data_IF_389616394388
#
_entry.id   IF_389616394388
#
_cell.length_a   1.000
_cell.length_b   1.000
_cell.length_c   1.000
_cell.angle_alpha   90.00
_cell.angle_beta   90.00
_cell.angle_gamma   90.00
#
_symmetry.space_group_name_H-M   'P 1'
#
loop_
_entity.id
_entity.type
_entity.pdbx_description
1 polymer ?
#
# COMPACT_ATOMS: atom_id res chain seq x y z
N UNK A 1 -18.54 26.10 -3.68
CA UNK A 1 -18.85 25.59 -4.65
C UNK A 1 -18.69 26.04 -5.61
N UNK A 2 -17.87 26.84 -5.98
CA UNK A 2 -17.31 26.60 -7.53
C UNK A 2 -16.16 26.62 -7.76
N UNK A 3 -15.27 26.54 -6.60
CA UNK A 3 -13.90 25.93 -6.72
C UNK A 3 -14.19 24.44 -7.07
N UNK A 4 -15.07 23.30 -6.04
CA UNK A 4 -15.53 22.03 -5.99
C UNK A 4 -15.26 21.52 -7.66
N UNK A 5 -16.52 22.67 -8.42
CA UNK A 5 -17.08 22.20 -9.84
C UNK A 5 -15.67 22.24 -10.76
N UNK A 6 -15.20 23.33 -10.78
CA UNK A 6 -14.09 23.62 -11.64
C UNK A 6 -12.77 22.79 -11.54
N UNK A 7 -12.19 22.12 -9.89
CA UNK A 7 -11.80 21.40 -9.70
C UNK A 7 -12.07 19.52 -10.39
N UNK A 8 -13.42 19.31 -10.13
CA UNK A 8 -14.47 17.85 -10.33
C UNK A 8 -14.08 18.03 -12.47
N UNK A 9 -14.20 19.01 -12.83
CA UNK A 9 -14.34 18.96 -14.21
C UNK A 9 -13.04 18.97 -14.63
N UNK A 10 -11.74 20.05 -14.33
CA UNK A 10 -10.69 19.47 -14.41
C UNK A 10 -10.07 18.02 -14.34
N UNK A 11 -10.40 17.44 -13.46
CA UNK A 11 -9.88 15.89 -12.77
C UNK A 11 -11.04 15.24 -13.76
N UNK A 12 -11.89 15.42 -14.47
CA UNK A 12 -12.92 14.06 -15.36
C UNK A 12 -12.08 14.21 -16.59
N UNK A 13 -11.88 15.61 -16.91
CA UNK A 13 -11.22 16.26 -18.16
C UNK A 13 -9.86 15.10 -18.56
N UNK A 14 -8.68 14.93 -17.41
CA UNK A 14 -7.35 14.58 -17.03
C UNK A 14 -7.31 13.07 -17.28
N UNK A 15 -8.74 12.36 -16.17
CA UNK A 15 -8.76 11.58 -16.05
C UNK A 15 -9.39 10.52 -17.80
N UNK A 16 -10.34 11.19 -18.63
CA UNK A 16 -10.73 10.94 -19.55
C UNK A 16 -9.86 10.87 -20.63
N UNK A 17 -8.76 11.72 -20.56
CA UNK A 17 -7.73 11.90 -21.45
C UNK A 17 -6.69 10.73 -21.00
N UNK A 18 -6.21 10.32 -19.87
CA UNK A 18 -5.14 9.53 -19.27
C UNK A 18 -5.26 8.29 -20.25
N UNK A 19 -4.43 7.74 -21.01
CA UNK A 19 -3.73 6.64 -21.41
C UNK A 19 -3.08 6.03 -20.36
N UNK A 20 -2.99 5.14 -19.54
CA UNK A 20 -2.27 4.48 -18.65
C UNK A 20 -0.87 3.52 -19.05
N UNK A 21 0.12 3.58 -19.87
CA UNK A 21 1.28 2.58 -20.13
C UNK A 21 1.12 1.72 -18.95
N UNK A 22 1.21 -0.19 -18.79
CA UNK A 22 1.61 -0.48 -18.11
C UNK A 22 2.93 -0.50 -17.77
N UNK A 23 3.55 -1.18 -16.94
CA UNK A 23 5.33 -0.73 -16.63
C UNK A 23 5.84 -2.12 -16.34
N UNK A 24 5.53 -3.42 -17.95
CA UNK A 24 5.39 -4.33 -17.15
C UNK A 24 7.43 -4.52 -17.42
N UNK A 25 8.35 -3.72 -17.45
CA UNK A 25 9.82 -4.34 -17.46
C UNK A 25 9.93 -3.79 -15.87
N UNK A 26 9.52 -3.38 -15.23
CA UNK A 26 9.47 -2.82 -13.84
C UNK A 26 9.06 -4.08 -12.97
N UNK A 27 7.88 -4.66 -13.57
CA UNK A 27 7.30 -5.84 -13.33
C UNK A 27 7.81 -7.00 -13.36
N UNK A 28 8.65 -7.61 -14.39
CA UNK A 28 9.71 -8.41 -14.86
C UNK A 28 10.39 -8.56 -14.10
N UNK A 29 11.26 -7.26 -13.54
CA UNK A 29 12.47 -6.89 -12.82
C UNK A 29 12.34 -7.39 -11.68
N UNK A 30 11.42 -6.97 -11.09
CA UNK A 30 11.02 -6.74 -9.65
C UNK A 30 10.35 -8.57 -8.98
N UNK A 31 10.04 -9.15 -10.59
CA UNK A 31 9.52 -10.58 -9.86
C UNK A 31 10.91 -11.49 -10.30
N UNK A 32 11.83 -11.25 -10.90
CA UNK A 32 12.72 -11.89 -11.45
C UNK A 32 14.25 -11.55 -10.38
N UNK A 33 14.27 -10.48 -10.27
CA UNK A 33 15.03 -9.29 -9.29
C UNK A 33 15.09 -10.11 -7.54
N UNK A 34 13.48 -10.04 -7.54
CA UNK A 34 12.83 -10.90 -6.19
C UNK A 34 13.31 -12.59 -6.14
N UNK A 35 13.13 -13.03 -7.01
CA UNK A 35 13.47 -14.83 -7.21
C UNK A 35 14.94 -14.97 -7.04
N UNK A 36 16.28 -13.49 -8.00
CA UNK A 36 17.29 -14.25 -7.32
C UNK A 36 17.89 -13.29 -5.97
N UNK A 37 17.02 -12.92 -5.22
CA UNK A 37 17.23 -12.37 -3.84
C UNK A 37 16.73 -13.02 -2.60
N UNK A 38 15.71 -14.08 -3.53
CA UNK A 38 14.88 -15.06 -2.17
C UNK A 38 16.13 -15.82 -1.79
N UNK A 39 17.08 -16.38 -1.99
CA UNK A 39 18.41 -16.99 -1.45
C UNK A 39 18.94 -16.50 -0.27
N UNK A 40 19.68 -15.58 -0.40
CA UNK A 40 20.08 -14.62 0.50
C UNK A 40 18.58 -13.84 1.69
N UNK A 41 17.45 -13.77 1.39
CA UNK A 41 16.48 -13.30 2.53
C UNK A 41 15.95 -14.27 3.10
N UNK A 42 16.09 -15.64 2.67
CA UNK A 42 15.97 -17.04 3.28
C UNK A 42 17.19 -16.76 4.38
N UNK A 43 18.10 -16.09 4.51
CA UNK A 43 19.27 -16.70 5.51
C UNK A 43 18.48 -15.52 6.43
N UNK A 44 17.76 -14.47 6.40
CA UNK A 44 17.13 -13.53 7.32
C UNK A 44 16.40 -14.37 8.73
N UNK A 45 16.42 -14.02 9.91
CA UNK A 45 15.32 -14.03 10.66
C UNK A 45 14.37 -13.48 10.56
N UNK A 46 13.18 -14.46 9.79
CA UNK A 46 11.40 -14.02 9.29
C UNK A 46 11.06 -14.86 10.59
N UNK A 47 9.49 -14.35 10.57
CA UNK A 47 8.83 -14.59 11.51
C UNK A 47 7.61 -15.50 10.61
N UNK A 48 7.00 -14.47 9.71
CA UNK A 48 5.85 -14.53 9.16
C UNK A 48 4.77 -14.69 9.84
N UNK A 49 4.45 -14.41 10.85
CA UNK A 49 3.35 -14.57 11.76
C UNK A 49 2.20 -15.32 10.85
N UNK A 50 1.90 -13.83 10.19
CA UNK A 50 0.09 -13.67 9.40
C UNK A 50 0.61 -14.62 8.34
N UNK A 51 1.45 -14.73 7.28
CA UNK A 51 1.68 -16.23 6.79
C UNK A 51 1.52 -17.20 6.86
N UNK A 52 2.11 -17.84 8.59
CA UNK A 52 0.93 -18.76 8.98
C UNK A 52 -0.14 -18.84 9.49
N UNK A 53 -1.01 -17.92 9.47
CA UNK A 53 -2.15 -17.40 10.19
C UNK A 53 -3.32 -17.24 9.53
N UNK A 54 -2.73 -16.20 8.44
CA UNK A 54 -3.99 -15.96 7.59
C UNK A 54 -3.97 -16.25 6.21
N UNK A 55 -2.47 -16.81 5.85
CA UNK A 55 -2.53 -17.32 4.19
C UNK A 55 -2.64 -18.47 3.95
N UNK A 56 -1.40 -19.52 5.16
CA UNK A 56 -1.01 -20.71 4.47
C UNK A 56 -2.78 -21.27 4.70
N UNK A 57 -2.81 -22.54 4.09
CA UNK A 57 -3.96 -23.60 4.23
C UNK A 57 -4.68 -23.66 5.63
N UNK A 58 -6.15 -23.51 5.36
CA UNK A 58 -6.85 -23.89 6.64
C UNK A 58 -6.71 -22.78 7.46
N UNK A 59 -6.62 -20.97 7.23
CA UNK A 59 -7.01 -19.77 7.33
C UNK A 59 -8.31 -19.32 7.57
N UNK A 60 -8.77 -18.30 8.75
CA UNK A 60 -10.02 -17.67 8.63
C UNK A 60 -9.53 -16.68 7.59
N UNK A 61 -9.94 -16.62 6.43
CA UNK A 61 -9.83 -15.45 6.08
C UNK A 61 -10.74 -14.51 5.63
N UNK A 62 -10.61 -13.38 5.98
CA UNK A 62 -11.61 -12.17 6.01
C UNK A 62 -10.68 -11.40 5.10
N UNK A 63 -10.27 -11.76 4.01
CA UNK A 63 -9.64 -11.12 2.74
C UNK A 63 -10.75 -11.79 1.50
N UNK A 64 -10.71 -10.65 0.15
CA UNK A 64 -11.28 -10.87 -0.95
C UNK A 64 -10.67 -12.43 -1.30
N UNK A 65 -11.89 -12.61 -2.30
CA UNK A 65 -11.91 -14.00 -2.57
C UNK A 65 -10.79 -14.63 -3.67
N UNK A 66 -10.19 -13.68 -4.43
CA UNK A 66 -9.44 -13.90 -5.31
C UNK A 66 -7.47 -13.77 -4.47
N UNK A 67 -7.72 -13.28 -3.18
CA UNK A 67 -6.04 -13.39 -2.81
C UNK A 67 -6.30 -14.84 -2.68
N UNK A 68 -6.67 -15.77 -2.74
CA UNK A 68 -6.52 -17.39 -2.56
C UNK A 68 -5.65 -17.55 -3.85
N UNK A 69 -5.79 -17.34 -4.67
CA UNK A 69 -5.31 -17.67 -6.27
C UNK A 69 -3.90 -16.61 -6.16
N UNK A 70 -3.97 -15.00 -6.12
CA UNK A 70 -2.55 -14.32 -5.77
C UNK A 70 -1.54 -15.28 -4.63
N UNK A 71 -1.93 -15.75 -3.25
CA UNK A 71 -1.15 -16.64 -3.18
C UNK A 71 -0.71 -18.27 -2.75
N UNK A 72 -1.89 -18.90 -3.79
CA UNK A 72 -1.24 -20.24 -4.53
C UNK A 72 0.11 -20.55 -4.92
N UNK A 73 0.71 -19.35 -5.91
CA UNK A 73 2.04 -20.17 -6.10
C UNK A 73 3.04 -20.18 -4.77
N UNK A 74 2.76 -19.43 -4.42
CA UNK A 74 3.86 -19.31 -2.48
C UNK A 74 3.76 -20.38 -1.67
N UNK A 75 2.07 -21.09 -1.47
CA UNK A 75 1.79 -22.00 -0.85
C UNK A 75 2.26 -22.97 -1.61
N UNK A 76 2.52 -23.54 -2.60
CA UNK A 76 3.20 -24.44 -3.16
C UNK A 76 5.05 -24.75 -2.64
N UNK A 77 5.61 -23.66 -1.92
CA UNK A 77 7.10 -23.92 -1.50
C UNK A 77 6.66 -23.87 0.18
N UNK A 78 7.82 -24.49 0.99
CA UNK A 78 8.26 -24.03 2.26
C UNK A 78 7.47 -23.03 2.74
N UNK A 79 7.04 -22.81 3.83
CA UNK A 79 6.72 -21.82 4.23
C UNK A 79 7.67 -20.16 4.72
N UNK A 80 9.20 -20.87 4.88
CA UNK A 80 10.13 -19.95 5.11
C UNK A 80 10.62 -19.87 3.58
N UNK A 81 10.48 -20.70 2.37
CA UNK A 81 10.72 -20.51 1.00
C UNK A 81 10.10 -19.12 0.63
N UNK A 82 8.69 -19.58 0.70
CA UNK A 82 7.83 -18.67 0.81
C UNK A 82 7.85 -17.29 0.89
N UNK A 83 7.99 -17.11 2.27
CA UNK A 83 8.44 -15.80 2.84
C UNK A 83 9.58 -15.10 2.02
N UNK A 84 10.27 -15.91 1.55
CA UNK A 84 11.85 -15.74 1.43
C UNK A 84 11.54 -14.86 -0.30
N UNK A 85 11.02 -15.66 -0.99
CA UNK A 85 10.49 -15.19 -1.83
C UNK A 85 9.63 -13.99 -1.68
N UNK A 86 8.53 -14.12 -1.46
CA UNK A 86 7.39 -12.47 -1.29
C UNK A 86 7.76 -11.55 -0.63
N UNK A 87 9.29 -11.47 0.61
CA UNK A 87 9.70 -10.34 0.82
C UNK A 87 10.52 -9.87 -0.10
N UNK A 88 11.16 -10.76 -1.17
CA UNK A 88 12.06 -10.39 -1.67
C UNK A 88 11.26 -9.86 -2.87
N UNK A 89 10.50 -10.42 -3.41
CA UNK A 89 9.49 -9.45 -4.49
C UNK A 89 9.11 -7.90 -4.26
N UNK A 90 8.53 -8.04 -2.66
CA UNK A 90 8.42 -6.88 -1.73
C UNK A 90 9.67 -5.96 -2.01
N UNK A 91 10.79 -6.52 -1.63
CA UNK A 91 11.67 -5.54 -1.71
C UNK A 91 12.75 -4.56 -3.08
N UNK A 92 12.75 -6.03 -3.53
CA UNK A 92 13.13 -5.33 -5.46
C UNK A 92 11.39 -4.39 -5.99
N UNK A 93 10.78 -4.67 -5.57
CA UNK A 93 9.28 -3.91 -6.11
C UNK A 93 9.63 -2.18 -5.67
N UNK A 94 10.14 -2.39 -4.30
CA UNK A 94 9.89 -1.10 -3.22
C UNK A 94 11.12 -0.10 -3.92
N UNK A 95 12.60 -1.07 -4.74
CA UNK A 95 14.06 -0.28 -5.03
C UNK A 95 13.47 0.30 -6.42
N UNK A 96 12.84 -0.18 -7.58
CA UNK A 96 12.61 -0.28 -8.47
C UNK A 96 11.84 0.61 -8.77
N UNK A 97 10.64 0.59 -7.90
CA UNK A 97 9.59 1.83 -7.79
C UNK A 97 10.17 3.16 -7.54
N UNK A 98 10.87 3.41 -6.18
CA UNK A 98 11.71 4.23 -5.54
C UNK A 98 12.78 4.83 -7.17
N UNK A 99 13.40 4.02 -7.19
CA UNK A 99 14.16 4.21 -8.14
C UNK A 99 13.55 5.07 -9.62
N UNK A 100 12.88 4.23 -9.92
CA UNK A 100 11.68 5.06 -11.07
C UNK A 100 10.92 6.22 -10.68
N UNK A 101 10.55 6.68 -9.55
CA UNK A 101 10.34 7.74 -9.12
C UNK A 101 11.32 9.40 -9.40
N UNK A 102 12.38 8.51 -8.57
CA UNK A 102 13.70 9.59 -8.54
C UNK A 102 13.97 9.41 -10.34
N UNK A 103 13.70 9.01 -11.35
CA UNK A 103 13.74 9.03 -12.71
C UNK A 103 15.18 8.37 -13.06
N UNK A 104 15.33 7.03 -12.13
CA UNK A 104 16.60 5.87 -12.10
C UNK A 104 17.72 7.36 -11.98
N UNK A 105 18.32 8.40 -12.10
CA UNK A 105 19.11 9.37 -11.29
C UNK A 105 20.22 9.06 -10.37
N UNK A 106 21.36 8.47 -10.95
CA UNK A 106 22.05 7.95 -10.21
C UNK A 106 22.55 8.57 -8.61
N UNK A 107 22.56 9.63 -8.97
CA UNK A 107 23.07 10.46 -7.59
C UNK A 107 21.63 10.73 -6.69
N UNK A 108 20.71 10.02 -7.28
CA UNK A 108 19.24 9.74 -6.15
C UNK A 108 18.77 8.38 -5.93
N UNK A 109 19.82 7.61 -6.09
CA UNK A 109 19.69 6.08 -5.90
C UNK A 109 19.93 5.54 -4.39
N UNK A 110 20.60 6.58 -3.50
CA UNK A 110 20.56 6.97 -2.49
C UNK A 110 18.93 6.79 -2.00
N UNK A 111 18.42 7.72 -1.72
CA UNK A 111 16.68 7.71 -1.45
C UNK A 111 16.08 5.82 -1.75
N UNK A 112 16.29 4.89 -2.31
CA UNK A 112 16.29 3.37 -2.93
C UNK A 112 16.35 2.96 -0.96
N UNK A 113 17.66 3.10 -0.95
CA UNK A 113 18.08 2.52 0.61
C UNK A 113 17.26 3.36 1.48
N UNK A 114 16.93 4.77 1.54
CA UNK A 114 15.81 5.07 2.59
C UNK A 114 14.86 4.55 2.59
N UNK A 115 14.38 4.20 1.71
CA UNK A 115 12.76 3.82 1.40
C UNK A 115 13.19 2.45 1.49
N UNK A 116 13.93 1.31 0.77
CA UNK A 116 13.96 -0.18 2.12
C UNK A 116 14.49 0.04 3.56
N UNK A 117 15.17 1.33 4.10
CA UNK A 117 15.80 1.08 5.36
C UNK A 117 14.40 1.97 6.40
N UNK A 118 13.07 1.71 6.40
CA UNK A 118 11.88 2.10 6.62
C UNK A 118 11.27 0.89 7.15
N UNK A 119 10.71 1.33 8.89
CA UNK A 119 9.60 0.43 9.54
C UNK A 119 8.74 -0.31 9.03
N UNK A 120 8.28 0.07 7.46
CA UNK A 120 6.95 -0.43 7.20
C UNK A 120 7.65 -1.80 5.89
N UNK A 121 9.12 -1.34 5.63
CA UNK A 121 9.36 -2.88 5.30
C UNK A 121 9.72 -3.89 6.49
N UNK A 122 9.92 -3.63 7.61
CA UNK A 122 10.90 -4.99 8.60
C UNK A 122 9.49 -5.20 9.20
N UNK A 123 8.49 -4.18 9.38
CA UNK A 123 7.25 -4.98 9.70
C UNK A 123 6.27 -6.03 8.53
N UNK A 124 6.35 -5.86 7.44
CA UNK A 124 5.99 -6.90 6.62
C UNK A 124 6.91 -7.94 6.23
N UNK A 125 8.03 -7.60 6.56
CA UNK A 125 8.96 -8.68 6.89
C UNK A 125 9.18 -9.80 7.76
N UNK A 126 8.50 -9.27 8.88
CA UNK A 126 8.24 -9.58 10.67
C UNK A 126 6.95 -10.99 10.26
N UNK A 127 5.83 -9.91 9.74
CA UNK A 127 4.27 -10.86 10.21
C UNK A 127 4.46 -11.60 8.72
N UNK A 128 4.98 -11.04 7.52
CA UNK A 128 4.72 -11.86 6.09
C UNK A 128 3.33 -11.58 5.59
N UNK A 129 3.92 -10.23 5.70
CA UNK A 129 2.20 -9.58 4.59
C UNK A 129 2.68 -9.30 3.03
N UNK A 130 1.13 -9.54 2.58
CA UNK A 130 1.33 -9.81 0.66
C UNK A 130 1.22 -8.13 0.91
N UNK A 131 1.34 -7.48 1.07
CA UNK A 131 1.71 -5.39 0.84
C UNK A 131 2.49 -5.80 -0.18
N UNK A 132 3.61 -5.74 -0.43
CA UNK A 132 4.57 -6.25 -1.45
C UNK A 132 3.83 -6.60 -2.83
N UNK A 133 2.82 -7.48 -2.72
CA UNK A 133 2.21 -7.98 -3.90
C UNK A 133 1.06 -6.83 -4.05
N UNK A 134 0.24 -6.23 -3.37
CA UNK A 134 -0.50 -4.81 -3.79
C UNK A 134 0.35 -3.82 -4.53
N UNK A 135 1.29 -3.50 -4.18
CA UNK A 135 2.64 -2.57 -4.70
C UNK A 135 2.95 -2.82 -6.35
N UNK A 136 3.45 -4.34 -6.54
CA UNK A 136 3.58 -4.95 -7.74
C UNK A 136 2.46 -4.74 -8.27
N UNK A 137 1.17 -4.90 -8.00
CA UNK A 137 -0.06 -4.85 -8.63
C UNK A 137 -0.41 -3.62 -9.29
N UNK A 138 -0.02 -2.18 -8.59
CA UNK A 138 -0.13 -0.79 -8.95
C UNK A 138 0.78 -0.67 -9.99
N UNK A 139 1.78 -1.08 -10.07
CA UNK A 139 2.72 -0.91 -11.39
C UNK A 139 2.49 -1.66 -12.55
N UNK A 140 1.83 -2.93 -12.62
CA UNK A 140 1.07 -3.55 -13.38
C UNK A 140 -0.13 -3.42 -13.65
N UNK A 141 -0.89 -2.09 -13.62
CA UNK A 141 -1.99 -2.10 -13.83
C UNK A 141 -2.00 -1.40 -15.60
N UNK A 142 -3.00 -1.64 -15.80
CA UNK A 142 -4.57 -2.22 -15.43
C UNK A 142 -4.00 -3.92 -15.52
N UNK A 143 -3.37 -4.17 -15.90
CA UNK A 143 -3.53 -5.60 -16.30
C UNK A 143 -3.04 -7.02 -14.84
N UNK A 144 -2.35 -6.13 -13.88
CA UNK A 144 -1.99 -6.45 -12.87
C UNK A 144 -3.24 -6.49 -11.55
N UNK A 145 -4.78 -6.07 -12.05
CA UNK A 145 -5.72 -5.28 -10.81
C UNK A 145 -6.01 -6.30 -10.03
N UNK A 146 -5.79 -7.45 -10.39
CA UNK A 146 -5.98 -8.68 -9.23
C UNK A 146 -5.42 -8.50 -7.87
N UNK A 147 -3.72 -8.07 -7.90
CA UNK A 147 -2.49 -8.11 -6.92
C UNK A 147 -2.96 -6.82 -6.22
N UNK A 148 -3.55 -6.00 -7.22
CA UNK A 148 -3.70 -4.26 -6.66
C UNK A 148 -4.88 -4.27 -5.56
N UNK A 149 -5.92 -4.98 -5.88
CA UNK A 149 -7.17 -5.59 -5.12
C UNK A 149 -6.76 -6.24 -3.99
N UNK A 150 -5.63 -6.82 -3.74
CA UNK A 150 -5.01 -7.84 -2.60
C UNK A 150 -5.54 -6.77 -0.92
N UNK A 151 -5.31 -5.40 -1.56
CA UNK A 151 -5.80 -4.41 -0.39
C UNK A 151 -6.71 -3.36 -0.83
N UNK A 152 -7.85 -3.85 -0.93
CA UNK A 152 -8.47 -2.76 -1.77
C UNK A 152 -8.80 -1.35 -1.38
N UNK A 153 -9.14 -1.25 -0.20
CA UNK A 153 -9.18 0.09 0.96
C UNK A 153 -8.35 0.96 0.43
N UNK A 154 -7.09 0.39 0.37
CA UNK A 154 -5.44 1.62 -0.10
C UNK A 154 -5.31 1.92 -1.22
N UNK A 155 -5.61 0.37 -2.66
CA UNK A 155 -5.36 0.60 -3.96
C UNK A 155 -6.63 1.79 -4.69
N UNK A 156 -7.72 1.31 -3.84
CA UNK A 156 -8.81 1.83 -4.58
C UNK A 156 -8.81 3.01 -5.34
N UNK A 157 -8.12 3.66 -4.50
CA UNK A 157 -8.05 5.84 -4.64
C UNK A 157 -7.00 5.75 -5.45
N UNK A 158 -5.75 5.40 -5.93
CA UNK A 158 -5.02 5.42 -7.01
C UNK A 158 -5.29 4.78 -8.31
N UNK A 159 -6.08 3.63 -8.29
CA UNK A 159 -6.93 3.07 -9.37
C UNK A 159 -7.86 4.07 -10.21
N UNK A 160 -8.43 4.98 -8.87
CA UNK A 160 -9.56 6.34 -9.73
C UNK A 160 -8.51 6.92 -10.37
N UNK A 161 -6.92 7.27 -10.11
CA UNK A 161 -6.26 8.24 -11.05
C UNK A 161 -5.80 8.53 -12.65
N UNK A 162 -6.46 7.21 -12.89
CA UNK A 162 -6.18 6.98 -14.51
C UNK A 162 -7.72 6.45 -15.00
N UNK A 163 -8.13 6.59 -16.01
CA UNK A 163 -9.60 5.77 -16.53
C UNK A 163 -9.24 4.45 -16.87
N UNK A 164 -8.02 3.92 -17.14
CA UNK A 164 -8.27 2.44 -18.10
C UNK A 164 -8.33 1.44 -16.78
N UNK A 165 -7.20 2.16 -15.91
CA UNK A 165 -7.20 1.25 -14.41
C UNK A 165 -8.64 1.52 -13.72
N UNK A 166 -9.32 2.52 -13.85
CA UNK A 166 -10.41 2.18 -12.65
C UNK A 166 -11.81 1.28 -13.64
N UNK A 167 -11.66 1.38 -15.16
CA UNK A 167 -12.22 0.27 -16.27
C UNK A 167 -11.99 -0.91 -15.48
N UNK A 168 -10.78 -1.67 -15.60
CA UNK A 168 -9.81 -2.60 -15.24
C UNK A 168 -10.53 -2.91 -14.07
N UNK A 169 -10.56 -2.29 -13.20
CA UNK A 169 -10.96 -2.50 -11.66
C UNK A 169 -12.28 -2.86 -11.51
N UNK A 170 -13.07 -2.33 -12.22
CA UNK A 170 -14.80 -2.21 -12.50
C UNK A 170 -15.09 -3.46 -13.31
N UNK A 171 -14.25 -3.97 -14.19
CA UNK A 171 -14.71 -4.82 -14.98
C UNK A 171 -14.52 -6.64 -13.54
N UNK A 172 -12.98 -6.39 -13.36
CA UNK A 172 -12.45 -7.14 -12.56
C UNK A 172 -13.24 -7.52 -11.32
N UNK A 173 -14.03 -5.60 -10.10
CA UNK A 173 -14.85 -6.52 -9.82
C UNK A 173 -16.36 -6.86 -10.01
N UNK A 174 -16.74 -6.82 -11.06
CA UNK A 174 -17.99 -7.20 -11.56
C UNK A 174 -17.86 -8.47 -11.81
N UNK A 175 -16.93 -9.07 -12.31
CA UNK A 175 -16.46 -10.74 -12.35
C UNK A 175 -16.13 -11.63 -11.43
N UNK A 176 -15.69 -10.82 -10.06
CA UNK A 176 -15.34 -11.35 -8.88
C UNK A 176 -16.94 -11.23 -8.10
N UNK A 177 -17.81 -10.53 -8.48
CA UNK A 177 -18.77 -10.21 -7.74
C UNK A 177 -19.67 -11.44 -8.54
N UNK A 178 -19.92 -12.06 -10.05
CA UNK A 178 -20.07 -12.89 -10.77
C UNK A 178 -19.78 -14.00 -10.56
N UNK A 179 -18.47 -14.35 -9.67
CA UNK A 179 -17.89 -15.98 -9.67
C UNK A 179 -18.63 -16.34 -8.00
N UNK A 180 -17.80 -14.97 -7.23
CA UNK A 180 -17.97 -15.29 -5.88
C UNK A 180 -19.04 -15.17 -4.81
N UNK A 181 -20.21 -13.99 -5.42
CA UNK A 181 -20.91 -13.66 -5.30
C UNK A 181 -21.10 -11.90 -4.14
N UNK A 182 -21.25 -12.12 -3.03
CA UNK A 182 -21.36 -10.59 -2.62
C UNK A 182 -20.46 -10.71 -1.74
N UNK A 183 -18.78 -11.21 -1.91
CA UNK A 183 -17.83 -11.26 -0.97
C UNK A 183 -17.73 -10.53 -0.65
N UNK A 184 -17.79 -8.62 -0.66
CA UNK A 184 -17.68 -7.57 0.52
C UNK A 184 -18.31 -7.82 1.53
N UNK A 185 -19.71 -8.16 1.87
CA UNK A 185 -20.15 -8.49 3.70
C UNK A 185 -18.99 -9.05 4.05
N UNK A 186 -18.65 -10.07 3.61
CA UNK A 186 -17.63 -11.58 4.77
C UNK A 186 -16.27 -10.07 4.64
N UNK A 187 -15.78 -9.67 3.63
CA UNK A 187 -14.51 -8.39 4.29
C UNK A 187 -15.30 -7.67 5.38
N UNK A 188 -16.78 -6.85 5.35
CA UNK A 188 -17.20 -6.10 6.32
C UNK A 188 -17.37 -6.78 7.31
N UNK A 189 -17.55 -8.24 7.47
CA UNK A 189 -17.97 -8.97 8.74
C UNK A 189 -16.51 -9.18 9.84
N UNK A 190 -15.48 -8.91 9.29
CA UNK A 190 -14.31 -8.90 9.34
C UNK A 190 -13.51 -7.58 9.94
N UNK A 191 -14.28 -6.95 9.84
CA UNK A 191 -13.93 -5.33 10.51
C UNK A 191 -13.60 -5.31 11.55
N UNK A 192 -14.42 -5.67 12.73
CA UNK A 192 -14.17 -5.72 13.83
C UNK A 192 -13.47 -6.44 14.60
N UNK A 193 -13.01 -7.86 14.18
CA UNK A 193 -12.10 -8.64 14.40
C UNK A 193 -10.63 -7.82 14.14
N UNK A 194 -10.43 -7.16 13.05
CA UNK A 194 -9.33 -6.43 12.27
C UNK A 194 -9.46 -4.85 13.43
N UNK A 195 -10.29 -4.32 13.69
CA UNK A 195 -10.08 -3.04 13.89
C UNK A 195 -9.80 -3.28 16.02
N UNK A 196 -10.30 -4.43 16.84
CA UNK A 196 -9.65 -5.04 17.46
C UNK A 196 -8.39 -4.76 17.74
N UNK A 197 -7.18 -5.11 16.51
CA UNK A 197 -5.96 -5.32 16.94
C UNK A 197 -4.94 -3.99 17.38
N UNK A 198 -4.20 -4.07 18.14
CA UNK A 198 -3.28 -2.75 19.01
C UNK A 198 -2.94 -2.53 18.45
N UNK A 199 -2.22 -2.21 17.07
CA UNK A 199 -1.93 -1.59 15.84
C UNK A 199 -2.96 -1.45 14.64
N UNK A 200 -3.91 -1.59 14.91
CA UNK A 200 -5.31 -0.45 14.07
C UNK A 200 -5.42 0.79 14.01
N UNK A 201 -5.65 1.69 12.64
CA UNK A 201 -5.63 2.55 12.73
C UNK A 201 -6.81 3.19 11.68
N UNK A 202 -6.95 4.23 11.26
CA UNK A 202 -7.90 4.48 10.54
C UNK A 202 -9.26 5.37 10.83
N UNK A 203 -9.89 5.73 10.41
CA UNK A 203 -11.13 7.06 10.94
C UNK A 203 -12.26 6.07 12.05
N UNK A 204 -12.47 4.70 11.74
CA UNK A 204 -12.96 4.00 12.43
C UNK A 204 -12.44 3.79 14.08
N UNK A 205 -11.26 3.54 14.09
CA UNK A 205 -10.39 3.70 15.34
C UNK A 205 -10.16 5.27 16.32
N UNK A 206 -9.56 6.04 15.11
CA UNK A 206 -8.86 7.43 15.38
C UNK A 206 -9.82 8.58 14.95
N UNK A 207 -11.02 8.13 15.03
CA UNK A 207 -12.44 8.99 14.84
C UNK A 207 -12.82 9.80 13.57
N UNK A 208 -13.84 10.13 13.20
CA UNK A 208 -14.38 10.73 12.21
C UNK A 208 -13.56 11.66 11.75
N UNK A 209 -12.88 12.83 12.54
CA UNK A 209 -12.30 13.68 12.31
C UNK A 209 -10.90 13.89 11.31
N UNK A 210 -10.46 12.48 11.37
CA UNK A 210 -9.15 11.92 10.52
C UNK A 210 -9.82 11.47 9.25
N UNK A 211 -11.09 10.87 9.41
CA UNK A 211 -11.73 10.38 7.79
C UNK A 211 -11.95 11.69 6.69
N UNK A 212 -12.32 12.59 7.80
CA UNK A 212 -12.25 14.19 6.79
C UNK A 212 -11.55 14.79 6.39
N UNK A 213 -9.88 14.62 7.09
CA UNK A 213 -8.44 15.35 6.76
C UNK A 213 -8.66 14.42 5.78
N UNK A 214 -9.01 13.05 5.33
CA UNK A 214 -8.23 12.18 4.52
C UNK A 214 -9.16 12.88 2.72
N UNK A 215 -10.50 12.90 3.43
CA UNK A 215 -11.16 13.58 2.47
C UNK A 215 -10.94 14.30 1.63
N UNK A 216 -10.51 15.85 2.35
CA UNK A 216 -10.33 16.80 2.23
C UNK A 216 -8.55 17.32 1.32
N UNK A 217 -7.96 15.82 1.59
CA UNK A 217 -7.13 15.43 1.04
C UNK A 217 -7.23 15.53 -0.36
N UNK A 218 -8.09 13.76 -0.47
CA UNK A 218 -8.49 13.41 -1.64
C UNK A 218 -9.15 14.27 -2.97
N UNK A 219 -9.69 15.47 -1.91
CA UNK A 219 -10.66 16.24 -3.24
C UNK A 219 -9.37 17.22 -3.66
N UNK A 220 -8.39 17.40 -2.92
CA UNK A 220 -6.81 18.32 -3.54
C UNK A 220 -5.78 17.33 -4.08
N UNK A 221 -6.47 16.27 -4.01
CA UNK A 221 -5.26 15.40 -3.97
C UNK A 221 -4.85 15.27 -5.70
N UNK A 222 -5.72 15.71 -6.78
CA UNK A 222 -5.85 15.88 -8.35
C UNK A 222 -5.82 14.31 -8.55
N UNK A 223 -4.73 14.35 -9.90
CA UNK A 223 -4.69 13.07 -10.60
C UNK A 223 -3.64 12.35 -10.11
N UNK A 224 -3.04 13.00 -9.27
CA UNK A 224 -1.63 12.49 -8.54
C UNK A 224 -1.71 11.29 -8.29
N UNK A 225 -0.89 9.87 -8.39
CA UNK A 225 -1.00 8.45 -7.99
C UNK A 225 -0.53 8.44 -6.36
N UNK A 226 0.58 9.21 -5.98
CA UNK A 226 0.67 8.79 -4.20
C UNK A 226 0.20 9.94 -3.38
N UNK A 227 -0.28 11.34 -4.04
CA UNK A 227 -1.34 12.05 -3.15
C UNK A 227 -2.33 11.26 -3.54
N UNK A 228 -3.06 10.41 -4.22
CA UNK A 228 -4.06 10.04 -3.94
C UNK A 228 -4.41 8.87 -3.04
N UNK A 229 -3.48 8.01 -2.58
CA UNK A 229 -3.03 7.32 -2.51
C UNK A 229 -2.58 7.60 -0.64
N UNK A 230 -1.98 8.43 -0.19
CA UNK A 230 -1.70 9.22 0.76
C UNK A 230 -3.17 9.61 1.00
N UNK A 231 -3.89 10.19 0.72
CA UNK A 231 -5.41 10.86 1.13
C UNK A 231 -6.16 9.53 1.52
N UNK A 232 -6.41 8.74 0.68
CA UNK A 232 -6.76 7.21 0.94
C UNK A 232 -6.25 6.71 2.19
N UNK A 233 -5.22 6.46 2.61
CA UNK A 233 -4.89 6.21 3.53
C UNK A 233 -5.09 6.72 4.80
N UNK A 234 -5.21 8.16 4.69
CA UNK A 234 -6.11 8.97 5.80
C UNK A 234 -7.08 8.63 6.00
N UNK A 235 -8.65 8.71 4.38
CA UNK A 235 -9.52 8.29 4.15
C UNK A 235 -10.59 7.09 4.68
N UNK A 236 -9.11 5.62 4.91
CA UNK A 236 -9.08 4.42 5.15
C UNK A 236 -10.41 4.19 6.59
N UNK A 237 -11.01 3.55 6.68
CA UNK A 237 -11.78 3.04 7.83
C UNK A 237 -11.04 2.30 9.08
N UNK A 238 -9.77 1.20 8.00
CA UNK A 238 -9.10 0.23 8.46
C UNK A 238 -7.65 0.99 8.21
N UNK A 239 -6.56 0.80 8.88
CA UNK A 239 -5.26 0.55 8.35
C UNK A 239 -4.11 -0.16 9.97
N UNK A 240 -3.14 -0.19 9.16
CA UNK A 240 -1.97 -0.40 9.94
C UNK A 240 -0.84 -0.13 9.54
N UNK A 241 0.30 0.01 10.33
CA UNK A 241 1.34 1.29 10.29
C UNK A 241 2.20 0.62 8.84
N UNK A 242 2.69 -0.74 9.34
CA UNK A 242 2.80 -1.64 7.61
C UNK A 242 2.68 -1.27 6.22
N UNK A 243 1.01 -1.04 6.49
CA UNK A 243 0.22 -0.32 5.19
C UNK A 243 1.07 0.65 4.66
N UNK A 244 1.92 1.53 5.40
CA UNK A 244 3.07 2.50 4.68
C UNK A 244 3.36 2.20 3.43
N UNK A 245 3.87 0.99 3.64
CA UNK A 245 4.93 0.05 3.00
C UNK A 245 4.27 0.89 1.10
N UNK A 246 2.89 1.05 0.55
CA UNK A 246 2.85 1.30 -0.88
C UNK A 246 2.96 2.66 -0.96
N UNK A 247 3.66 3.51 0.16
CA UNK A 247 3.79 4.74 0.07
C UNK A 247 5.20 5.23 -0.43
N UNK A 248 5.95 4.17 -0.11
CA UNK A 248 7.81 4.26 0.16
C UNK A 248 8.19 4.69 -1.12
N UNK A 249 7.60 4.47 -2.09
CA UNK A 249 8.10 4.86 -3.89
C UNK A 249 8.14 6.63 -4.12
N UNK A 250 6.97 6.89 -2.98
CA UNK A 250 6.94 8.49 -3.14
C UNK A 250 8.02 9.45 -2.62
N UNK A 251 9.13 8.42 -2.24
CA UNK A 251 10.37 9.39 -1.53
C UNK A 251 10.82 9.76 -2.65
N UNK A 252 11.56 8.84 -3.93
CA UNK A 252 11.92 9.04 -4.82
C UNK A 252 11.36 10.39 -5.33
N UNK A 253 10.33 10.51 -5.65
CA UNK A 253 9.52 11.97 -6.38
C UNK A 253 9.73 13.55 -5.33
N UNK A 254 9.94 13.02 -4.17
CA UNK A 254 10.34 14.32 -3.43
C UNK A 254 12.04 14.44 -3.52
N UNK A 255 12.06 16.14 -3.09
CA UNK A 255 13.44 16.30 -3.34
C UNK A 255 14.10 16.96 -1.95
N UNK A 256 15.49 16.94 -2.09
CA UNK A 256 16.56 17.46 -0.78
C UNK A 256 15.73 16.98 0.52
N UNK A 257 15.77 18.56 1.69
CA UNK A 257 15.90 18.03 3.23
C UNK A 257 14.54 16.90 3.41
N UNK A 258 13.35 17.47 2.25
CA UNK A 258 11.95 16.28 3.03
C UNK A 258 11.74 15.10 2.83
N UNK A 259 12.76 14.88 1.99
CA UNK A 259 12.91 13.10 1.81
C UNK A 259 13.41 12.53 3.28
N UNK A 260 14.93 12.86 3.49
CA UNK A 260 14.71 13.01 5.32
C UNK A 260 13.80 12.85 6.46
N UNK A 261 13.10 14.11 6.06
CA UNK A 261 11.71 14.36 6.95
C UNK A 261 10.36 13.32 6.82
N UNK A 262 10.44 13.00 5.11
CA UNK A 262 9.69 11.30 5.07
C UNK A 262 10.42 10.84 5.31
N UNK A 263 11.31 10.10 5.32
CA UNK A 263 12.22 8.66 5.89
C UNK A 263 11.96 9.08 7.83
N UNK A 264 12.28 10.32 8.16
CA UNK A 264 11.91 10.16 9.95
C UNK A 264 10.70 9.81 10.39
N UNK A 265 9.60 10.68 9.56
CA UNK A 265 8.25 10.25 9.65
C UNK A 265 7.61 8.79 9.60
N UNK A 266 8.43 8.07 8.90
CA UNK A 266 7.92 6.62 8.72
C UNK A 266 8.47 6.03 9.78
N UNK A 267 9.67 6.36 10.28
CA UNK A 267 9.93 5.93 11.49
C UNK A 267 8.51 5.98 12.93
N UNK A 268 7.99 6.63 12.83
CA UNK A 268 7.15 7.26 13.70
C UNK A 268 5.97 5.71 14.06
N UNK A 269 6.07 5.19 12.70
CA UNK A 269 4.94 4.31 12.37
C UNK A 269 5.38 2.77 13.86
N UNK A 270 6.64 2.79 13.95
CA UNK A 270 7.14 2.00 15.14
C UNK A 270 7.00 2.27 16.75
N UNK A 271 6.29 3.53 16.66
CA UNK A 271 5.96 4.54 17.99
C UNK A 271 4.27 3.37 18.20
N UNK A 272 3.78 2.79 17.46
CA UNK A 272 2.47 2.02 17.39
C UNK A 272 2.55 0.89 18.26
N UNK A 273 3.32 -0.46 17.55
CA UNK A 273 3.62 -1.36 18.28
C UNK A 273 3.99 -1.35 19.76
N UNK A 274 5.27 0.06 19.82
CA UNK A 274 5.88 0.25 21.08
C UNK A 274 5.24 0.57 21.74
N UNK A 275 4.76 1.90 21.71
CA UNK A 275 3.61 1.80 22.77
C UNK A 275 2.25 2.07 22.88
N UNK A 276 1.45 0.74 21.93
CA UNK A 276 0.44 0.32 22.55
C UNK A 276 1.13 -0.74 23.89
N UNK A 277 0.12 -0.49 24.90
CA UNK A 277 0.05 -1.29 26.36
C UNK A 277 -0.67 -2.53 25.88
N UNK A 278 0.40 -4.09 26.14
CA UNK A 278 -0.51 -4.76 25.07
C UNK A 278 -1.55 -5.46 25.99
N UNK A 279 -1.86 -4.84 27.40
CA UNK A 279 -3.07 -4.63 28.25
C UNK A 279 -4.21 -4.34 27.92
N UNK A 280 -4.05 -2.94 27.13
CA UNK A 280 -5.03 -2.00 26.66
C UNK A 280 -5.33 -2.64 25.20
N UNK A 281 -5.52 -3.66 24.57
CA UNK A 281 -5.97 -3.93 23.13
C UNK A 281 -6.57 -3.02 22.24
N UNK A 282 -7.37 -2.37 23.08
CA UNK A 282 -8.36 -1.43 22.61
C UNK A 282 -7.09 0.37 22.65
N UNK A 283 -6.82 0.58 23.13
CA UNK A 283 -6.39 2.22 23.16
C UNK A 283 -5.87 2.57 22.56
N UNK A 284 -5.99 3.81 22.30
CA UNK A 284 -5.64 4.77 21.01
C UNK A 284 -5.07 5.38 21.79
N UNK A 285 -3.36 5.81 21.34
CA UNK A 285 -2.29 6.40 21.68
C UNK A 285 -1.97 7.68 20.87
N UNK A 286 -1.12 8.82 21.33
CA UNK A 286 -0.74 9.72 20.55
C UNK A 286 -0.11 9.12 19.46
N UNK A 287 0.79 7.86 19.46
CA UNK A 287 1.61 7.26 18.69
C UNK A 287 0.81 6.92 17.07
N UNK A 288 -0.60 6.45 17.44
CA UNK A 288 -1.58 6.36 16.39
C UNK A 288 -1.28 7.83 15.55
N UNK A 289 -1.83 8.70 16.13
CA UNK A 289 -2.16 9.93 15.38
C UNK A 289 -0.63 10.15 15.16
N UNK A 290 0.63 10.70 15.35
CA UNK A 290 1.82 10.23 15.08
C UNK A 290 2.22 9.88 13.68
N UNK A 291 1.93 8.34 13.55
CA UNK A 291 2.23 7.86 12.57
C UNK A 291 1.46 8.01 11.16
N UNK A 292 0.42 9.35 11.59
CA UNK A 292 -0.76 9.60 10.32
C UNK A 292 0.28 10.73 9.39
N UNK A 293 0.85 11.13 10.18
CA UNK A 293 2.56 12.12 9.73
C UNK A 293 2.68 12.08 8.60
N UNK A 294 3.32 10.78 8.22
CA UNK A 294 3.75 9.81 7.07
C UNK A 294 3.41 10.35 6.03
N UNK A 295 1.59 9.89 5.72
CA UNK A 295 0.97 10.18 4.44
C UNK A 295 0.26 11.32 4.37
N UNK A 296 0.20 12.23 5.38
CA UNK A 296 0.03 13.69 5.22
C UNK A 296 0.90 14.74 4.48
N UNK A 297 2.25 13.62 5.14
CA UNK A 297 3.93 14.65 4.65
C UNK A 297 4.04 14.46 3.40
N UNK A 298 3.69 13.02 2.93
CA UNK A 298 3.70 12.38 1.41
C UNK A 298 2.93 13.42 0.27
N UNK A 299 1.59 13.50 1.14
CA UNK A 299 0.62 14.11 -0.08
C UNK A 299 1.45 15.79 0.02
N UNK A 300 1.39 16.42 0.90
CA UNK A 300 1.89 17.83 1.25
C UNK A 300 3.23 18.13 0.32
N UNK A 301 3.99 17.33 0.73
CA UNK A 301 5.26 17.24 -0.23
C UNK A 301 5.33 17.37 -1.84
N UNK A 302 4.38 16.51 -1.85
CA UNK A 302 4.26 16.46 -3.82
C UNK A 302 3.26 17.44 -4.56
N UNK A 303 2.38 18.05 -3.41
CA UNK A 303 1.55 19.32 -4.19
C UNK A 303 2.47 19.85 -5.68
N UNK A 304 3.93 20.18 -4.82
CA UNK A 304 4.74 21.27 -6.15
C UNK A 304 5.16 20.18 -7.28
N UNK A 305 5.11 19.13 -6.87
CA UNK A 305 5.71 18.05 -8.24
C UNK A 305 5.04 17.54 -9.62
N UNK A 306 5.77 18.04 -10.62
CA UNK A 306 4.64 17.58 -12.07
C UNK A 306 4.52 16.18 -11.60
N UNK A 307 3.21 15.97 -11.52
CA UNK A 307 2.40 14.62 -11.37
C UNK A 307 3.10 14.03 -13.40
N UNK A 308 3.53 12.48 -13.05
CA UNK A 308 3.89 12.19 -13.99
C UNK A 308 2.85 10.76 -14.81
#
# INVERSE_FOLDING_TARGET
MIVLRSRLELWLRRWWASGGQSNWKEVIVSVLGGLLLAPLVNLLPMLGYDWTVRFYPGAILFNTPWVNWVVAPFRLLGVRESLAVLNSIMLVTVAVATAREANYERRELWVVALALFTPPIFMVMWDGQIDGLALLGLFGLPWLVPFALVRPHLTVWTILSRRNWTLGAMIFGALTLLVWGWWPANVLGGMEFNLGHPMAMGWARLGWPIGIVGLVMLIFAGGDMYRLLAAGTVASSYLMPYHFLILLPSMGRVKGWRRIVLWACAWLSLLVPGLADPTQYYSTTFAHYLALLYPILVWWFLRNTKAR
#
